data_IF_773139692931
#
_entry.id   IF_773139692931
#
_cell.length_a   1.000
_cell.length_b   1.000
_cell.length_c   1.000
_cell.angle_alpha   90.00
_cell.angle_beta   90.00
_cell.angle_gamma   90.00
#
_symmetry.space_group_name_H-M   'P 1'
#
loop_
_entity.id
_entity.type
_entity.pdbx_description
1 polymer ?
#
# COMPACT_ATOMS: atom_id res chain seq x y z
N UNK A 1 -14.77 -3.62 -24.05
CA UNK A 1 -13.51 -3.36 -23.18
C UNK A 1 -13.70 -4.18 -21.92
N UNK A 2 -12.60 -5.05 -21.80
CA UNK A 2 -12.48 -6.02 -20.92
C UNK A 2 -12.89 -5.91 -19.42
N UNK A 3 -12.99 -6.06 -18.95
CA UNK A 3 -13.10 -5.72 -17.15
C UNK A 3 -12.03 -5.98 -16.82
N UNK A 4 -11.22 -5.02 -15.93
CA UNK A 4 -10.11 -5.38 -15.82
C UNK A 4 -10.30 -5.77 -14.25
N UNK A 5 -9.68 -7.12 -13.82
CA UNK A 5 -10.14 -7.86 -12.66
C UNK A 5 -8.97 -7.46 -11.53
N UNK A 6 -9.55 -6.14 -10.73
CA UNK A 6 -8.66 -5.69 -9.92
C UNK A 6 -7.60 -6.79 -8.64
N UNK A 7 -7.79 -7.58 -8.44
CA UNK A 7 -7.32 -8.64 -7.66
C UNK A 7 -6.17 -9.19 -8.79
N UNK A 8 -6.23 -9.24 -9.82
CA UNK A 8 -5.20 -9.80 -10.56
C UNK A 8 -4.10 -8.76 -10.76
N UNK A 9 -4.30 -7.42 -10.99
CA UNK A 9 -3.31 -6.62 -11.09
C UNK A 9 -2.41 -6.43 -9.92
N UNK A 10 -2.64 -7.37 -8.15
CA UNK A 10 -1.82 -6.55 -7.41
C UNK A 10 -1.40 -7.96 -6.75
N UNK A 11 0.38 -8.26 -6.90
CA UNK A 11 1.13 -9.08 -6.65
C UNK A 11 1.26 -8.83 -4.95
N UNK A 12 0.85 -9.62 -4.21
CA UNK A 12 0.92 -9.31 -2.92
C UNK A 12 2.65 -8.89 -2.00
N UNK A 13 3.07 -9.08 -2.89
CA UNK A 13 4.48 -8.77 -2.32
C UNK A 13 4.97 -7.45 -3.18
N UNK A 14 4.55 -6.43 -4.10
CA UNK A 14 4.52 -5.26 -4.32
C UNK A 14 3.45 -4.74 -5.08
N UNK A 15 3.45 -3.24 -5.02
CA UNK A 15 2.51 -2.23 -5.25
C UNK A 15 2.29 -1.33 -6.74
N UNK A 16 1.94 -1.01 -7.57
CA UNK A 16 2.56 -0.06 -8.46
C UNK A 16 1.47 0.96 -8.16
N UNK A 17 2.50 2.11 -7.94
CA UNK A 17 2.28 3.49 -7.58
C UNK A 17 2.34 4.45 -9.30
N UNK A 18 1.85 6.02 -8.90
CA UNK A 18 2.29 6.92 -9.65
C UNK A 18 3.15 7.83 -9.33
N UNK A 19 4.56 8.44 -9.70
CA UNK A 19 5.18 9.16 -9.52
C UNK A 19 4.71 10.23 -9.51
N UNK A 20 5.72 11.54 -8.80
CA UNK A 20 5.03 13.13 -9.13
C UNK A 20 5.45 13.25 -10.85
N UNK A 21 5.84 12.80 -11.50
CA UNK A 21 5.96 13.17 -12.83
C UNK A 21 5.21 12.20 -13.92
N UNK A 22 4.21 11.33 -13.29
CA UNK A 22 3.21 10.66 -14.14
C UNK A 22 3.36 9.34 -14.45
N UNK A 23 4.55 9.08 -14.15
CA UNK A 23 5.06 7.24 -14.30
C UNK A 23 4.66 6.48 -13.42
N UNK A 24 4.31 5.37 -13.88
CA UNK A 24 4.26 4.05 -13.64
C UNK A 24 5.66 3.40 -12.34
N UNK A 25 5.35 3.15 -11.10
CA UNK A 25 6.83 3.30 -10.39
C UNK A 25 6.12 1.38 -9.46
N UNK A 26 7.01 0.47 -9.67
CA UNK A 26 6.98 -0.61 -9.11
C UNK A 26 7.47 -0.56 -7.77
N UNK A 27 6.87 -0.68 -6.58
CA UNK A 27 7.65 -1.15 -4.93
C UNK A 27 7.42 -2.17 -4.72
N UNK A 28 8.36 -2.65 -4.57
CA UNK A 28 8.60 -4.34 -3.51
C UNK A 28 8.60 -4.10 -2.21
N UNK A 29 7.46 -5.20 -1.76
CA UNK A 29 7.94 -5.73 0.07
C UNK A 29 9.33 -6.15 0.37
N UNK A 30 9.84 -5.85 1.57
CA UNK A 30 8.70 -4.97 2.08
C UNK A 30 9.30 -3.27 1.92
N UNK A 31 8.25 -2.35 1.46
CA UNK A 31 8.03 -1.09 1.72
C UNK A 31 7.73 -0.07 2.52
N UNK A 32 8.66 0.97 2.32
CA UNK A 32 8.15 2.29 3.69
C UNK A 32 6.85 3.18 3.35
N UNK A 33 6.03 2.87 4.17
CA UNK A 33 5.10 4.22 4.05
C UNK A 33 5.08 4.81 5.88
N UNK A 34 4.23 6.26 5.66
CA UNK A 34 3.90 6.87 7.07
C UNK A 34 2.98 6.79 7.42
N UNK A 35 2.61 6.54 8.27
CA UNK A 35 1.01 7.03 9.01
C UNK A 35 0.55 8.59 8.95
N UNK A 36 -0.41 8.40 8.21
CA UNK A 36 -0.92 9.87 8.28
C UNK A 36 -2.17 9.79 8.86
N UNK A 37 -2.40 8.78 9.27
CA UNK A 37 -4.01 8.38 10.65
C UNK A 37 -3.31 7.89 11.64
N UNK A 38 -3.25 7.92 13.04
CA UNK A 38 -2.97 7.21 13.59
C UNK A 38 -4.34 5.74 13.90
N UNK A 39 -3.75 4.77 14.29
CA UNK A 39 -4.18 3.53 13.96
C UNK A 39 -3.56 2.29 14.53
N UNK A 40 -4.31 1.71 15.36
CA UNK A 40 -4.17 0.29 15.99
C UNK A 40 -2.60 0.20 16.54
N UNK A 41 -2.42 1.75 17.55
CA UNK A 41 -1.60 1.69 18.41
C UNK A 41 -0.55 2.82 17.21
N UNK A 42 -0.36 2.48 16.42
CA UNK A 42 0.55 3.12 15.06
C UNK A 42 0.31 4.69 15.39
N UNK A 43 1.14 5.56 16.08
CA UNK A 43 0.94 6.77 15.97
C UNK A 43 1.42 7.72 14.85
N UNK A 44 0.57 8.97 14.43
CA UNK A 44 0.80 9.61 13.11
C UNK A 44 2.70 9.99 13.30
N UNK A 45 2.82 9.90 11.69
CA UNK A 45 3.98 10.28 11.49
C UNK A 45 5.20 9.01 11.60
N UNK A 46 4.36 7.95 11.86
CA UNK A 46 5.45 6.61 11.99
C UNK A 46 5.54 6.13 10.57
N UNK A 47 6.97 5.84 10.52
CA UNK A 47 7.62 5.18 9.20
C UNK A 47 7.17 3.50 9.81
N UNK A 48 6.34 2.72 8.62
CA UNK A 48 5.90 1.25 8.98
C UNK A 48 6.44 1.25 7.62
N UNK A 49 6.40 -0.43 7.59
CA UNK A 49 6.91 -1.51 6.58
C UNK A 49 5.93 -2.39 6.54
N UNK A 50 5.57 -2.47 5.03
CA UNK A 50 4.22 -3.31 4.62
C UNK A 50 5.32 -4.64 4.41
N UNK A 51 4.86 -5.71 4.58
CA UNK A 51 5.33 -6.95 4.48
C UNK A 51 4.45 -7.53 3.16
N UNK A 52 3.11 -7.36 3.08
CA UNK A 52 2.07 -7.35 1.98
C UNK A 52 1.26 -7.00 1.71
N UNK A 53 0.77 -6.91 0.49
CA UNK A 53 -0.41 -6.01 -0.04
C UNK A 53 -1.47 -7.29 -0.33
N UNK A 54 -2.40 -6.61 0.16
CA UNK A 54 -3.83 -7.95 0.18
C UNK A 54 -4.99 -6.88 -0.02
N UNK A 55 -5.73 -7.92 -1.33
CA UNK A 55 -6.96 -6.38 -1.88
C UNK A 55 -7.99 -7.86 -1.12
N UNK A 56 -9.05 -7.10 -0.98
CA UNK A 56 -10.09 -7.34 -0.47
C UNK A 56 -11.43 -7.68 -1.25
N UNK A 57 -12.30 -8.19 -1.21
CA UNK A 57 -13.12 -8.10 -1.52
C UNK A 57 -14.15 -7.29 -2.08
N UNK A 58 -14.00 -5.73 -1.94
CA UNK A 58 -14.85 -4.62 -1.86
C UNK A 58 -13.82 -3.76 -2.88
N UNK A 59 -12.53 -4.63 -3.59
CA UNK A 59 -11.41 -3.83 -3.84
C UNK A 59 -10.98 -2.42 -2.87
N UNK A 60 -10.95 -2.96 -1.79
CA UNK A 60 -9.46 -2.11 -1.07
C UNK A 60 -8.11 -3.00 -1.16
N UNK A 61 -7.28 -1.90 -0.50
CA UNK A 61 -6.21 -2.62 -0.24
C UNK A 61 -5.58 -2.48 1.22
N UNK A 62 -5.19 -3.93 1.68
CA UNK A 62 -4.74 -3.58 3.22
C UNK A 62 -3.38 -3.78 3.44
N UNK A 63 -2.94 -3.09 3.98
CA UNK A 63 -1.57 -3.47 4.00
C UNK A 63 -1.14 -4.18 5.36
N UNK A 64 -0.07 -5.61 5.19
CA UNK A 64 -0.01 -5.93 6.47
C UNK A 64 1.54 -5.54 6.91
N UNK A 65 0.91 -5.39 8.15
CA UNK A 65 1.97 -4.00 8.68
C UNK A 65 2.28 -4.87 10.75
N UNK A 66 3.25 -5.80 10.83
CA UNK A 66 3.49 -6.38 12.27
C UNK A 66 2.50 -7.04 12.57
N UNK A 67 2.30 -7.85 11.69
CA UNK A 67 1.46 -8.67 12.17
C UNK A 67 -0.22 -8.63 11.90
N UNK A 68 -0.56 -6.75 11.50
CA UNK A 68 -2.28 -6.89 11.61
C UNK A 68 -2.05 -6.14 10.00
N UNK A 69 -3.52 -5.85 9.59
CA UNK A 69 -4.51 -5.70 8.37
C UNK A 69 -5.24 -4.54 8.22
N UNK A 70 -4.15 -3.20 8.13
CA UNK A 70 -4.84 -1.87 7.90
C UNK A 70 -4.77 -1.44 6.72
N UNK A 71 -5.89 -0.76 6.44
CA UNK A 71 -6.55 -0.26 5.71
C UNK A 71 -5.33 0.93 4.93
N UNK A 72 -4.88 1.10 3.22
CA UNK A 72 -3.96 1.77 2.89
C UNK A 72 -4.27 3.32 3.16
N UNK A 73 -5.72 3.69 3.23
CA UNK A 73 -5.89 5.28 3.64
C UNK A 73 -5.29 5.78 4.92
N UNK A 74 -4.71 4.58 5.57
CA UNK A 74 -4.12 5.29 6.94
C UNK A 74 -3.08 5.59 6.69
N UNK A 75 -2.33 5.74 5.68
CA UNK A 75 -0.71 5.94 5.13
C UNK A 75 -0.62 5.99 3.80
N UNK A 76 1.00 6.94 3.67
CA UNK A 76 1.27 7.69 2.35
C UNK A 76 2.53 6.88 2.12
N UNK A 77 2.53 7.02 0.66
CA UNK A 77 3.75 6.59 0.53
C UNK A 77 4.56 8.23 -0.39
N UNK A 78 5.66 7.71 0.05
CA UNK A 78 6.98 9.07 -0.28
C UNK A 78 7.95 7.79 -1.94
N UNK A 79 7.79 8.71 -2.44
CA UNK A 79 8.54 8.29 -3.58
C UNK A 79 9.38 9.20 -4.42
N UNK A 80 10.88 8.80 -4.40
CA UNK A 80 11.88 9.77 -4.76
C UNK A 80 12.28 9.50 -5.91
N UNK A 81 11.78 8.78 -7.16
CA UNK A 81 12.09 8.41 -8.30
C UNK A 81 11.02 8.83 -9.56
#
# INVERSE_FOLDING_TARGET
>A
MEKVDFKSLIDPFSIVVINTHGYLRKLYCPFRVLCAESFNGIPTNTWCFVDKVIADDKELILYHINGKQISYRHFQIYINF
#
